data_IF_412713604046
#
_entry.id   IF_412713604046
#
_cell.length_a   1.000
_cell.length_b   1.000
_cell.length_c   1.000
_cell.angle_alpha   90.00
_cell.angle_beta   90.00
_cell.angle_gamma   90.00
#
_symmetry.space_group_name_H-M   'P 1'
#
loop_
_entity.id
_entity.type
_entity.pdbx_description
1 polymer ?
#
# COMPACT_ATOMS: atom_id res chain seq x y z
N UNK A 1 0.97 -1.42 3.58
CA UNK A 1 2.11 -1.47 3.92
C UNK A 1 2.04 0.08 4.47
N UNK A 2 1.82 0.69 3.33
CA UNK A 2 2.50 2.08 3.74
C UNK A 2 1.72 2.68 4.88
N UNK A 3 0.78 2.67 5.02
CA UNK A 3 -0.06 3.14 6.88
C UNK A 3 0.35 2.10 7.74
N UNK A 4 1.13 1.08 7.60
CA UNK A 4 1.45 0.18 8.66
C UNK A 4 3.13 0.62 8.72
N UNK A 5 3.81 0.75 7.94
CA UNK A 5 5.47 0.62 7.61
C UNK A 5 5.39 2.68 8.56
N UNK A 6 4.78 3.42 8.19
CA UNK A 6 5.14 5.07 8.65
C UNK A 6 5.25 4.36 10.17
N UNK A 7 4.09 3.92 10.71
CA UNK A 7 4.01 3.30 12.26
C UNK A 7 5.67 3.15 13.03
N UNK A 8 6.25 2.09 12.10
CA UNK A 8 7.48 2.00 12.41
C UNK A 8 8.76 2.64 12.07
N UNK A 9 8.84 3.35 11.42
CA UNK A 9 9.18 4.77 11.03
C UNK A 9 9.41 5.86 12.69
N UNK A 10 8.43 6.16 12.97
CA UNK A 10 7.56 6.94 13.79
C UNK A 10 8.33 6.23 15.48
N UNK A 11 8.54 5.07 15.12
CA UNK A 11 8.54 3.86 16.77
C UNK A 11 7.06 3.90 17.48
N UNK A 12 6.24 4.15 16.85
CA UNK A 12 4.48 4.35 17.26
C UNK A 12 4.56 2.47 17.54
N UNK A 13 5.19 1.80 17.72
CA UNK A 13 4.97 -0.02 17.82
C UNK A 13 3.56 -0.10 18.03
N UNK A 14 2.59 -0.97 17.94
CA UNK A 14 1.09 -1.25 18.52
C UNK A 14 0.06 -0.20 18.23
N UNK A 15 0.63 0.68 17.68
CA UNK A 15 -0.29 2.31 17.41
C UNK A 15 -1.24 1.60 16.25
N UNK A 16 -0.74 1.04 14.97
CA UNK A 16 -1.82 0.11 14.30
C UNK A 16 -2.53 -1.02 15.09
N UNK A 17 -1.99 -1.67 15.64
CA UNK A 17 -3.45 -2.44 16.28
C UNK A 17 -4.47 -1.52 17.07
N UNK A 18 -3.75 -0.64 18.04
CA UNK A 18 -4.61 0.00 18.41
C UNK A 18 -6.32 0.85 18.03
N UNK A 19 -5.42 1.70 16.84
CA UNK A 19 -6.36 1.94 16.14
C UNK A 19 -7.42 1.27 15.56
N UNK A 20 -6.84 0.04 14.72
CA UNK A 20 -7.35 -0.47 13.78
C UNK A 20 -8.63 -1.50 14.57
N UNK A 21 -8.09 -2.32 15.54
CA UNK A 21 -8.88 -3.11 16.78
C UNK A 21 -10.50 -1.92 17.58
N UNK A 22 -9.57 -0.60 17.92
CA UNK A 22 -10.75 0.50 18.17
C UNK A 22 -11.81 1.05 17.36
N UNK A 23 -11.28 1.24 16.19
CA UNK A 23 -12.27 1.92 15.16
C UNK A 23 -12.68 1.17 13.80
N UNK A 24 -12.39 -0.43 13.78
CA UNK A 24 -12.82 -1.36 12.58
C UNK A 24 -14.13 -1.49 12.74
N UNK A 25 -14.76 -1.13 13.47
CA UNK A 25 -16.78 -1.39 14.07
C UNK A 25 -16.96 0.10 14.12
N UNK A 26 -16.18 1.46 13.50
CA UNK A 26 -17.06 2.89 13.44
C UNK A 26 -17.06 2.70 12.11
N UNK A 27 -18.32 3.40 11.83
CA UNK A 27 -19.37 3.67 10.47
C UNK A 27 -18.26 4.67 9.99
N UNK A 28 -17.74 5.65 10.72
CA UNK A 28 -16.81 6.42 9.80
C UNK A 28 -15.81 6.08 9.19
N UNK A 29 -15.18 4.99 9.99
CA UNK A 29 -13.58 4.57 9.68
C UNK A 29 -14.14 3.58 8.11
N UNK A 30 -15.34 3.02 8.19
CA UNK A 30 -15.09 2.06 7.11
C UNK A 30 -17.09 2.12 6.39
N UNK A 31 -17.90 2.43 5.90
CA UNK A 31 -19.02 1.71 5.04
C UNK A 31 -19.14 1.79 3.66
N UNK A 32 -20.16 1.21 3.63
CA UNK A 32 -20.83 1.64 2.25
C UNK A 32 -22.09 2.79 1.91
N UNK A 33 -21.89 3.39 2.97
CA UNK A 33 -22.71 5.07 2.63
C UNK A 33 -21.25 5.95 2.26
N UNK A 34 -20.45 5.40 2.81
CA UNK A 34 -19.05 5.93 2.37
C UNK A 34 -19.10 6.33 0.92
N UNK A 35 -18.95 4.98 0.59
CA UNK A 35 -18.35 4.55 -0.87
C UNK A 35 -19.21 5.27 -1.54
N UNK A 36 -20.82 5.09 -1.62
CA UNK A 36 -21.98 5.47 -2.40
C UNK A 36 -22.04 7.42 -2.68
N UNK A 37 -21.59 7.75 -0.87
CA UNK A 37 -21.71 9.80 -0.73
C UNK A 37 -20.17 10.40 -1.78
N UNK A 38 -19.02 9.54 -1.03
CA UNK A 38 -17.82 10.15 -1.16
C UNK A 38 -16.76 9.42 -2.35
N UNK A 39 -17.21 8.31 -2.43
CA UNK A 39 -16.60 7.29 -3.91
C UNK A 39 -14.92 6.45 -2.92
N UNK A 40 -15.13 6.72 -1.69
CA UNK A 40 -14.48 6.00 -0.91
C UNK A 40 -14.93 4.85 0.17
N UNK A 41 -14.58 3.30 0.22
CA UNK A 41 -15.03 2.85 1.55
C UNK A 41 -14.61 3.51 2.96
N UNK A 42 -13.33 3.63 2.77
CA UNK A 42 -12.79 3.94 4.23
C UNK A 42 -13.04 5.50 3.76
N UNK A 43 -13.42 6.11 5.50
CA UNK A 43 -13.51 7.76 4.88
C UNK A 43 -12.18 9.06 5.34
N UNK A 44 -11.66 9.67 4.08
CA UNK A 44 -10.05 10.53 4.12
C UNK A 44 -10.44 10.91 5.37
N UNK A 45 -11.31 11.68 5.49
CA UNK A 45 -11.46 12.95 6.75
C UNK A 45 -11.18 11.85 7.76
N UNK A 46 -11.85 10.93 8.50
CA UNK A 46 -11.40 9.89 9.20
C UNK A 46 -10.50 9.55 9.69
N UNK A 47 -9.85 9.01 8.45
CA UNK A 47 -8.54 7.95 8.29
C UNK A 47 -7.05 8.29 8.67
N UNK A 48 -7.29 9.55 7.75
CA UNK A 48 -6.20 10.86 7.25
C UNK A 48 -5.80 12.06 8.18
N UNK A 49 -6.75 12.14 8.60
CA UNK A 49 -7.13 13.33 9.46
C UNK A 49 -7.79 13.75 11.25
N UNK A 50 -8.64 13.06 11.34
CA UNK A 50 -9.36 12.61 12.64
C UNK A 50 -8.71 11.75 13.57
N UNK A 51 -8.12 10.36 13.42
CA UNK A 51 -7.49 9.61 13.50
C UNK A 51 -6.04 10.04 14.37
N UNK A 52 -5.11 10.29 13.27
CA UNK A 52 -3.50 10.52 13.14
C UNK A 52 -3.59 12.19 13.71
N UNK A 53 -4.35 13.05 13.63
CA UNK A 53 -4.16 14.45 14.40
C UNK A 53 -4.49 14.63 16.02
N UNK A 54 -6.09 13.73 15.86
CA UNK A 54 -6.48 13.65 17.39
C UNK A 54 -6.68 12.75 18.39
N UNK A 55 -7.43 11.69 17.81
CA UNK A 55 -7.68 10.40 18.31
C UNK A 55 -7.19 9.33 19.00
N UNK A 56 -5.60 9.11 17.91
CA UNK A 56 -4.04 8.45 18.11
C UNK A 56 -3.09 9.27 17.49
N UNK A 57 -2.63 9.99 17.45
CA UNK A 57 -1.85 11.21 17.29
C UNK A 57 -0.38 10.38 16.43
N UNK A 58 -0.16 10.79 15.37
CA UNK A 58 0.74 10.56 14.45
C UNK A 58 1.92 11.28 14.95
N UNK A 59 3.27 10.56 15.45
CA UNK A 59 4.17 11.51 15.50
C UNK A 59 5.16 11.91 14.50
N UNK A 60 4.77 12.97 13.82
CA UNK A 60 5.63 13.48 12.99
C UNK A 60 6.87 13.80 12.83
N UNK A 61 7.43 14.15 14.48
CA UNK A 61 8.77 14.40 14.98
C UNK A 61 9.56 13.47 15.06
N UNK A 62 9.11 12.38 15.88
CA UNK A 62 10.03 10.73 15.47
C UNK A 62 9.66 10.28 13.97
N UNK A 63 8.93 10.53 13.30
CA UNK A 63 9.23 10.12 11.60
C UNK A 63 10.30 10.84 11.19
N UNK A 64 10.21 12.09 11.23
CA UNK A 64 11.32 12.45 11.01
C UNK A 64 12.68 12.62 11.20
N UNK A 65 12.89 12.61 12.36
CA UNK A 65 14.06 12.47 13.41
C UNK A 65 14.97 11.02 12.72
N UNK A 66 13.72 10.21 12.54
CA UNK A 66 13.85 8.47 12.03
C UNK A 66 15.18 8.63 11.32
N UNK A 67 16.62 8.00 11.32
CA UNK A 67 17.42 7.57 10.22
C UNK A 67 16.86 6.68 9.12
N UNK A 68 15.92 6.80 9.37
CA UNK A 68 15.41 4.98 8.35
C UNK A 68 14.53 5.88 7.14
N UNK A 69 15.43 5.70 6.32
CA UNK A 69 14.46 6.04 4.71
C UNK A 69 13.07 4.75 4.72
N UNK A 70 11.86 5.87 3.99
CA UNK A 70 10.60 5.26 4.30
C UNK A 70 10.01 5.74 2.62
N UNK A 71 9.48 4.67 2.26
CA UNK A 71 8.99 4.35 -0.01
C UNK A 71 7.54 4.03 0.39
N UNK A 72 6.84 4.90 -0.22
CA UNK A 72 4.92 3.97 -0.30
C UNK A 72 5.81 3.81 -1.78
N UNK A 73 4.67 3.11 -2.31
CA UNK A 73 4.37 3.05 -3.87
C UNK A 73 2.98 2.88 -3.80
N UNK A 74 3.10 3.66 -5.23
CA UNK A 74 1.48 4.11 -5.94
C UNK A 74 1.07 3.47 -7.26
N UNK A 75 0.70 3.66 -7.88
CA UNK A 75 0.28 3.06 -9.37
C UNK A 75 -0.11 5.01 -10.11
N UNK A 76 0.72 4.53 -11.12
CA UNK A 76 -0.29 6.24 -12.04
C UNK A 76 -1.10 5.33 -13.03
N UNK A 77 -2.39 6.28 -12.86
CA UNK A 77 -3.26 6.00 -13.71
C UNK A 77 -3.27 6.41 -15.38
N UNK A 78 -2.43 6.77 -15.28
CA UNK A 78 -2.15 7.16 -16.64
C UNK A 78 -1.14 5.79 -17.55
N UNK A 79 0.15 5.64 -17.08
CA UNK A 79 0.77 4.82 -17.50
C UNK A 79 0.53 3.68 -16.68
N UNK A 80 0.30 3.12 -15.91
CA UNK A 80 -0.15 2.23 -15.31
C UNK A 80 1.48 1.99 -14.45
N UNK A 81 2.36 2.73 -14.34
CA UNK A 81 3.61 2.36 -14.03
C UNK A 81 4.15 2.38 -12.43
N UNK A 82 5.09 2.07 -11.45
CA UNK A 82 4.73 2.15 -10.66
C UNK A 82 5.77 3.63 -9.58
N UNK A 83 5.13 4.17 -8.70
CA UNK A 83 5.92 5.35 -8.87
C UNK A 83 6.26 5.26 -7.18
N UNK A 84 7.48 5.35 -6.90
CA UNK A 84 8.22 5.05 -5.55
C UNK A 84 8.56 6.70 -5.16
N UNK A 85 7.68 6.76 -4.26
CA UNK A 85 7.99 8.23 -3.17
C UNK A 85 8.44 8.10 -1.94
N UNK A 86 9.74 8.37 -1.84
CA UNK A 86 10.34 9.02 -0.58
C UNK A 86 9.49 9.66 0.64
N UNK A 87 9.20 8.81 1.76
CA UNK A 87 8.37 9.98 2.49
C UNK A 87 9.62 10.32 3.72
N UNK A 88 9.42 12.11 3.94
CA UNK A 88 10.77 12.55 4.47
C UNK A 88 10.16 12.92 5.80
N UNK A 89 9.44 13.93 5.65
CA UNK A 89 8.93 14.93 7.40
C UNK A 89 7.55 13.46 8.07
N UNK A 90 6.50 12.70 7.09
CA UNK A 90 5.48 12.66 7.72
C UNK A 90 4.26 13.76 7.64
N UNK A 91 4.60 14.95 7.34
CA UNK A 91 3.56 15.64 7.25
C UNK A 91 2.50 15.35 5.76
N UNK A 92 1.13 16.05 6.00
CA UNK A 92 0.02 16.37 5.21
C UNK A 92 0.52 15.76 3.71
N UNK A 93 1.56 16.27 2.98
CA UNK A 93 2.15 15.74 1.69
C UNK A 93 2.40 14.20 1.40
N UNK A 94 3.65 14.13 2.72
CA UNK A 94 3.94 12.57 3.19
C UNK A 94 2.66 11.48 3.29
N UNK A 95 1.58 11.60 3.85
CA UNK A 95 0.17 11.55 4.79
C UNK A 95 -0.68 11.66 3.17
N UNK A 96 -0.44 12.06 2.40
CA UNK A 96 -1.44 11.99 1.08
C UNK A 96 -0.83 10.46 -0.07
N UNK A 97 1.12 10.81 -0.02
CA UNK A 97 0.87 9.51 -0.99
C UNK A 97 0.91 8.43 0.42
N UNK A 98 0.99 8.44 1.19
CA UNK A 98 0.46 7.35 2.13
C UNK A 98 -1.33 6.79 1.67
N UNK A 99 -1.89 8.12 1.72
CA UNK A 99 -3.06 7.55 1.22
C UNK A 99 -3.22 6.94 0.21
N UNK A 100 -2.58 7.99 -1.41
CA UNK A 100 -2.78 7.08 -2.98
C UNK A 100 -1.97 5.69 -3.02
N UNK A 101 -1.36 5.64 -1.92
CA UNK A 101 -0.68 4.03 -1.92
C UNK A 101 -1.04 2.61 -1.53
N UNK A 102 -2.49 3.72 -0.34
CA UNK A 102 -3.99 2.68 0.32
C UNK A 102 -5.25 2.40 -0.42
N UNK A 103 -4.75 3.40 -1.68
CA UNK A 103 -6.06 3.46 -2.87
C UNK A 103 -6.94 2.66 -3.60
N UNK A 104 -7.04 1.62 -2.93
CA UNK A 104 -7.55 0.82 -3.53
C UNK A 104 -8.51 0.61 -5.38
N UNK A 105 -8.40 0.19 -6.26
CA UNK A 105 -9.62 0.33 -7.25
C UNK A 105 -11.07 -0.18 -6.59
N UNK A 106 -11.57 0.64 -7.36
CA UNK A 106 -12.87 0.76 -6.87
C UNK A 106 -13.78 0.52 -5.63
N UNK A 107 -12.73 0.86 -4.51
CA UNK A 107 -12.62 0.84 -3.02
C UNK A 107 -12.37 2.23 -2.69
N UNK A 108 -11.57 2.84 -3.37
CA UNK A 108 -11.09 4.69 -3.59
C UNK A 108 -11.07 5.32 -4.90
N UNK A 109 -11.21 6.72 -4.87
CA UNK A 109 -10.92 7.75 -5.52
C UNK A 109 -9.32 7.11 -6.04
N UNK A 110 -9.01 7.86 -7.12
CA UNK A 110 -7.55 8.45 -7.26
C UNK A 110 -7.34 9.49 -6.53
N UNK A 111 -6.28 9.51 -5.95
CA UNK A 111 -5.56 10.30 -5.19
C UNK A 111 -4.82 11.51 -6.12
N UNK A 112 -5.08 12.60 -6.24
CA UNK A 112 -3.99 13.50 -7.07
C UNK A 112 -2.74 14.77 -6.11
N UNK A 113 -2.30 13.98 -7.12
CA UNK A 113 -0.37 14.70 -6.07
C UNK A 113 0.47 15.69 -7.59
N UNK A 114 0.36 16.79 -7.66
CA UNK A 114 0.81 17.36 -8.82
C UNK A 114 0.54 17.05 -9.59
N UNK A 115 1.38 16.22 -10.91
CA UNK A 115 0.55 15.90 -12.11
C UNK A 115 0.15 14.71 -12.09
N UNK A 116 0.09 13.79 -11.08
CA UNK A 116 -0.23 12.23 -10.61
C UNK A 116 -1.37 11.95 -10.60
N UNK A 117 -2.35 10.78 -11.11
CA UNK A 117 -3.36 10.63 -10.68
C UNK A 117 -2.94 9.46 -10.23
N UNK A 118 -3.24 8.83 -8.87
CA UNK A 118 -2.17 7.61 -8.03
C UNK A 118 -3.89 6.69 -7.41
N UNK A 119 -3.75 5.34 -7.38
CA UNK A 119 -4.23 4.62 -6.74
C UNK A 119 -2.99 3.20 -6.07
N UNK A 120 -3.40 2.40 -5.79
CA UNK A 120 -2.17 1.42 -4.43
C UNK A 120 -1.87 1.17 -5.31
N UNK A 121 -0.40 0.91 -4.69
CA UNK A 121 0.88 0.63 -5.50
C UNK A 121 1.15 -0.80 -5.61
N UNK A 122 0.41 -1.76 -4.67
CA UNK A 122 0.06 -2.98 -4.61
C UNK A 122 -0.40 -3.76 -6.34
N UNK A 123 -1.03 -2.41 -7.53
CA UNK A 123 -1.21 -2.63 -8.42
C UNK A 123 -0.50 -2.91 -9.76
N UNK A 124 0.87 -2.22 -9.48
CA UNK A 124 1.97 -1.99 -10.25
C UNK A 124 2.68 -2.98 -9.40
N UNK A 125 3.47 -2.79 -8.31
CA UNK A 125 4.29 -3.48 -7.56
C UNK A 125 3.84 -3.58 -6.22
N UNK A 126 3.61 -5.03 -6.07
CA UNK A 126 2.74 -5.45 -4.71
C UNK A 126 4.24 -5.75 -3.95
N UNK A 127 5.28 -6.05 -4.13
CA UNK A 127 6.48 -6.11 -3.42
C UNK A 127 7.62 -6.22 -3.67
N UNK A 128 8.01 -5.01 -3.42
CA UNK A 128 9.04 -3.65 -4.16
C UNK A 128 10.41 -4.23 -3.91
N UNK A 129 10.63 -5.46 -3.82
CA UNK A 129 12.18 -5.99 -3.85
C UNK A 129 13.35 -5.33 -4.87
N UNK A 130 12.93 -5.46 -5.94
CA UNK A 130 13.82 -5.16 -6.95
C UNK A 130 13.93 -3.63 -7.03
N UNK A 131 13.61 -2.97 -6.73
CA UNK A 131 13.20 -1.29 -6.30
C UNK A 131 14.62 -1.18 -5.33
N UNK A 132 14.37 -1.93 -4.15
CA UNK A 132 15.21 -1.24 -3.18
C UNK A 132 16.43 -2.40 -3.45
N UNK A 133 16.83 -2.90 -4.41
CA UNK A 133 18.04 -3.78 -4.64
C UNK A 133 18.74 -2.76 -5.59
N UNK A 134 17.94 -1.68 -6.76
CA UNK A 134 18.51 -0.92 -7.32
C UNK A 134 19.00 -0.01 -6.40
N UNK A 135 18.54 0.79 -5.46
CA UNK A 135 18.87 1.65 -4.63
C UNK A 135 20.18 0.84 -4.04
N UNK A 136 20.55 -0.46 -3.89
CA UNK A 136 22.12 -0.56 -3.07
C UNK A 136 21.81 -1.65 -1.83
N UNK A 137 20.89 -1.89 -1.81
CA UNK A 137 20.26 -2.73 -0.56
C UNK A 137 20.59 -4.05 -0.87
N UNK A 138 21.35 -4.86 -0.44
CA UNK A 138 21.77 -6.01 -0.36
C UNK A 138 21.88 -7.25 -0.14
N UNK A 139 20.91 -7.22 1.02
CA UNK A 139 20.12 -7.89 2.04
C UNK A 139 18.70 -7.55 2.09
N UNK A 140 17.57 -8.03 2.50
CA UNK A 140 16.21 -7.67 2.48
C UNK A 140 15.69 -8.62 3.72
N UNK A 141 15.13 -7.67 4.42
CA UNK A 141 13.65 -8.20 5.28
C UNK A 141 12.54 -8.26 4.78
N UNK A 142 11.95 -9.34 4.25
CA UNK A 142 10.74 -9.82 3.33
C UNK A 142 9.96 -9.82 4.46
N UNK A 143 8.62 -9.07 4.53
CA UNK A 143 7.43 -9.54 4.91
C UNK A 143 5.99 -9.67 4.38
N UNK A 144 5.53 -11.29 3.88
CA UNK A 144 4.30 -11.43 3.36
C UNK A 144 3.63 -11.89 3.75
N UNK A 145 2.22 -11.06 3.13
CA UNK A 145 1.09 -11.40 4.04
C UNK A 145 0.41 -12.77 3.50
N UNK A 146 1.14 -13.50 2.80
CA UNK A 146 0.73 -14.86 2.15
C UNK A 146 1.62 -15.95 2.40
N UNK A 147 0.91 -17.42 2.80
CA UNK A 147 1.79 -18.14 3.60
C UNK A 147 2.42 -18.66 1.98
N UNK A 148 3.33 -19.82 2.57
CA UNK A 148 4.53 -20.16 1.26
C UNK A 148 3.29 -21.28 0.50
N UNK A 149 4.24 -21.05 -0.60
CA UNK A 149 3.33 -21.70 -1.90
C UNK A 149 2.13 -21.11 -2.72
N UNK A 150 1.49 -20.05 -2.20
CA UNK A 150 0.38 -19.13 -2.27
C UNK A 150 0.57 -18.86 -3.78
N UNK A 151 -0.21 -18.84 -4.63
CA UNK A 151 -0.38 -18.25 -6.10
C UNK A 151 -1.66 -17.20 -6.11
N UNK A 152 -0.96 -16.45 -6.88
CA UNK A 152 -2.35 -15.39 -7.07
C UNK A 152 -3.02 -15.27 -8.25
N UNK A 153 -4.21 -16.06 -8.20
CA UNK A 153 -5.35 -15.81 -9.04
C UNK A 153 -5.82 -14.28 -10.14
N UNK A 154 -6.13 -14.48 -11.36
CA UNK A 154 -6.81 -13.23 -12.29
C UNK A 154 -7.66 -12.54 -11.27
N UNK A 155 -7.82 -11.17 -11.22
CA UNK A 155 -8.78 -10.47 -10.73
C UNK A 155 -10.22 -10.42 -10.89
N UNK A 156 -10.78 -11.35 -10.27
CA UNK A 156 -12.04 -11.58 -10.73
C UNK A 156 -13.53 -9.75 -10.75
N UNK A 157 -12.18 -9.03 -10.55
CA UNK A 157 -13.59 -7.82 -11.03
C UNK A 157 -13.01 -6.99 -11.94
N UNK A 158 -11.94 -7.68 -12.89
CA UNK A 158 -11.65 -6.74 -14.11
C UNK A 158 -12.15 -6.58 -14.53
N UNK A 159 -13.48 -7.46 -15.11
CA UNK A 159 -14.50 -6.43 -15.83
C UNK A 159 -15.16 -4.93 -15.22
N UNK A 160 -15.61 -5.24 -13.64
CA UNK A 160 -15.63 -3.81 -13.53
C UNK A 160 -14.76 -2.62 -13.22
N UNK A 161 -13.76 -3.45 -13.01
CA UNK A 161 -12.19 -2.19 -13.34
C UNK A 161 -12.58 -1.06 -14.67
N UNK A 162 -12.03 -2.24 -15.69
CA UNK A 162 -12.23 -2.06 -17.28
C UNK A 162 -13.71 -1.01 -17.26
N UNK A 163 -14.78 -1.63 -16.73
CA UNK A 163 -15.72 -0.80 -17.12
C UNK A 163 -15.54 0.75 -16.38
N UNK A 164 -14.96 0.60 -15.17
CA UNK A 164 -14.68 2.41 -14.38
C UNK A 164 -13.85 3.05 -14.92
N UNK A 165 -12.26 2.18 -15.52
CA UNK A 165 -11.12 2.94 -15.92
C UNK A 165 -10.93 2.78 -17.05
N UNK A 166 -11.97 3.12 -17.95
CA UNK A 166 -11.88 2.92 -19.14
C UNK A 166 -10.88 4.11 -19.86
N UNK A 167 -10.96 4.95 -19.30
CA UNK A 167 -9.91 6.47 -20.04
C UNK A 167 -8.67 5.86 -19.90
N UNK A 168 -8.32 4.76 -18.70
CA UNK A 168 -7.01 4.42 -18.29
C UNK A 168 -6.38 2.93 -18.79
N UNK A 169 -6.32 2.47 -20.59
CA UNK A 169 -5.89 1.47 -20.73
C UNK A 169 -5.05 0.36 -20.35
N UNK A 170 -3.83 1.88 -19.49
CA UNK A 170 -2.48 0.95 -19.18
C UNK A 170 -2.62 0.45 -17.93
N UNK A 171 -3.42 1.27 -17.23
CA UNK A 171 -4.11 0.99 -15.73
C UNK A 171 -4.26 -0.43 -15.72
N UNK A 172 -5.69 -0.45 -16.29
CA UNK A 172 -6.49 -1.65 -16.86
C UNK A 172 -5.27 -2.50 -16.94
N UNK A 173 -4.30 -2.74 -18.10
CA UNK A 173 -3.32 -3.72 -18.31
C UNK A 173 -2.84 -4.27 -17.28
N UNK A 174 -1.90 -2.75 -16.46
CA UNK A 174 -1.47 -3.16 -15.20
C UNK A 174 -2.34 -4.47 -14.11
N UNK A 175 -3.26 -3.81 -13.99
CA UNK A 175 -4.62 -4.99 -13.17
C UNK A 175 -4.75 -5.82 -13.85
N UNK A 176 -4.98 -6.07 -15.21
CA UNK A 176 -4.54 -7.83 -15.93
C UNK A 176 -3.77 -8.67 -15.05
N UNK A 177 -2.69 -7.87 -15.54
CA UNK A 177 -1.11 -8.35 -15.09
C UNK A 177 -0.67 -8.49 -14.07
N UNK A 178 -1.72 -8.17 -12.84
CA UNK A 178 -1.19 -8.27 -11.34
C UNK A 178 -0.68 -9.48 -11.35
N UNK A 179 -1.39 -10.35 -11.46
CA UNK A 179 -1.41 -11.77 -10.64
C UNK A 179 0.33 -12.21 -11.27
N UNK A 180 0.13 -12.30 -12.75
CA UNK A 180 1.80 -12.61 -12.80
C UNK A 180 2.70 -11.91 -12.52
N UNK A 181 3.31 -10.78 -12.36
CA UNK A 181 3.84 -10.08 -11.79
C UNK A 181 3.95 -10.38 -10.18
N UNK A 182 2.95 -10.51 -9.46
CA UNK A 182 3.20 -11.15 -8.48
C UNK A 182 3.53 -12.41 -7.94
N UNK A 183 2.88 -13.48 -8.53
CA UNK A 183 3.95 -14.89 -8.39
C UNK A 183 5.19 -14.56 -9.19
N UNK A 184 5.90 -13.93 -10.09
CA UNK A 184 7.14 -13.82 -10.64
C UNK A 184 7.92 -13.15 -9.08
N UNK A 185 7.60 -11.77 -8.76
CA UNK A 185 8.49 -11.52 -7.62
C UNK A 185 8.18 -12.46 -6.40
N UNK A 186 7.01 -13.60 -6.33
CA UNK A 186 7.44 -14.94 -5.14
C UNK A 186 8.32 -15.23 -5.83
N UNK A 187 8.62 -16.14 -6.69
CA UNK A 187 9.54 -16.60 -7.34
C UNK A 187 10.70 -16.35 -7.53
N UNK A 188 10.73 -14.97 -7.27
CA UNK A 188 12.31 -14.10 -7.25
C UNK A 188 12.85 -13.83 -5.87
N UNK A 189 11.86 -14.02 -4.52
CA UNK A 189 11.84 -13.59 -3.15
C UNK A 189 12.48 -15.49 -3.38
N UNK A 190 11.67 -16.31 -3.30
CA UNK A 190 12.35 -17.93 -3.03
C UNK A 190 13.44 -17.94 -3.23
N UNK A 191 13.77 -17.47 -4.58
CA UNK A 191 15.45 -17.68 -4.56
C UNK A 191 16.74 -17.14 -3.98
N UNK A 192 15.96 -15.51 -3.62
CA UNK A 192 16.83 -15.28 -3.36
C UNK A 192 17.21 -15.75 -1.40
N UNK A 193 15.94 -15.98 -0.79
CA UNK A 193 15.83 -16.78 0.54
C UNK A 193 16.63 -17.88 0.45
N UNK A 194 16.42 -18.96 -0.77
CA UNK A 194 17.62 -19.87 -0.87
C UNK A 194 18.59 -19.44 -0.96
N UNK A 195 19.18 -19.04 -1.47
CA UNK A 195 20.55 -18.26 -1.51
C UNK A 195 20.74 -17.33 -0.18
N UNK A 196 20.12 -17.60 0.43
CA UNK A 196 20.50 -16.69 2.17
C UNK A 196 21.04 -15.24 2.03
N UNK A 197 20.70 -14.48 0.63
CA UNK A 197 20.38 -13.06 0.76
C UNK A 197 19.05 -11.97 1.19
N UNK A 198 18.40 -12.74 1.46
CA UNK A 198 16.54 -12.07 1.89
C UNK A 198 16.37 -13.43 3.03
N UNK A 199 15.69 -12.37 4.09
CA UNK A 199 14.92 -13.28 5.30
C UNK A 199 13.87 -12.89 4.79
N UNK A 200 13.21 -14.36 4.84
CA UNK A 200 11.46 -13.99 4.48
C UNK A 200 10.64 -14.16 5.80
N UNK A 201 9.57 -13.44 6.01
CA UNK A 201 8.62 -13.75 6.91
C UNK A 201 7.03 -13.91 6.34
N UNK A 202 6.90 -14.83 6.71
CA UNK A 202 5.18 -15.34 6.37
C UNK A 202 4.04 -15.98 7.21
N UNK A 203 3.16 -15.81 7.05
CA UNK A 203 2.17 -16.13 7.88
C UNK A 203 2.10 -17.77 7.38
N UNK A 204 1.81 -18.14 8.69
CA UNK A 204 1.67 -20.14 8.28
C UNK A 204 0.14 -20.28 7.92
N UNK A 205 -0.52 -19.70 7.60
CA UNK A 205 -1.63 -20.06 7.19
C UNK A 205 -2.27 -18.81 6.42
N UNK A 206 -3.47 -19.02 5.38
CA UNK A 206 -4.02 -17.71 4.80
C UNK A 206 -4.21 -16.50 5.84
N UNK A 207 -4.13 -15.25 5.82
CA UNK A 207 -5.13 -14.19 6.46
C UNK A 207 -6.43 -14.44 6.49
N UNK A 208 -7.09 -14.38 7.11
CA UNK A 208 -8.93 -14.50 7.02
C UNK A 208 -9.27 -12.67 6.92
#
# INVERSE_FOLDING_TARGET
GAVLGCNFKSHQIGRVIRYNTEYCNDKRYASFRNLLRTGNLYSEDFCYHEVPEKLDPFDEEAFRASPMDFFVVCTDLRTGDPIYHKCRSGDAEDVRWMEASASMPLAAKAVRIGHYSLLDGGVADSIPVRFFESLGYKRNLIILTQPKGFVKKKNPMLPAIRARYLRYPAFVAAVADRHERYNEALSYIAMQEASGKDYVIRPPIPLE
#
